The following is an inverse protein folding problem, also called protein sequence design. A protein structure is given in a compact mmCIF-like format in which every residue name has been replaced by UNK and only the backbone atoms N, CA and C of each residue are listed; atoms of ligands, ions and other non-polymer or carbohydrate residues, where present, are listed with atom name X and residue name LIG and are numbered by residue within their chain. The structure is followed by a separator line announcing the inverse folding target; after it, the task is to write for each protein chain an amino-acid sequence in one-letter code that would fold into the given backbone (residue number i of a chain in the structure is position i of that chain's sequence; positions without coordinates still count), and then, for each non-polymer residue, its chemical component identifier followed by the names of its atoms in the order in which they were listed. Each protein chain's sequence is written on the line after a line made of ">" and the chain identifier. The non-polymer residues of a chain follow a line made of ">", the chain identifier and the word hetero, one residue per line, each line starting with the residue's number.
data_IF_444976996804
#
_entry.id   IF_444976996804
#
_cell.length_a   1.000
_cell.length_b   1.000
_cell.length_c   1.000
_cell.angle_alpha   90.00
_cell.angle_beta   90.00
_cell.angle_gamma   90.00
#
_symmetry.space_group_name_H-M   'P 1'
#
loop_
_entity.id
_entity.type
_entity.pdbx_description
1 polymer ?
#
# COMPACT_ATOMS: atom_id res chain seq x y z
N UNK A 1 21.14 3.95 25.13
CA UNK A 1 21.24 3.28 23.66
C UNK A 1 21.38 4.21 22.89
N UNK A 2 22.54 4.59 21.87
CA UNK A 2 22.54 6.12 20.97
C UNK A 2 22.64 4.94 19.89
N UNK A 3 21.50 4.79 19.11
CA UNK A 3 21.00 4.53 17.84
C UNK A 3 21.11 5.50 16.87
N UNK A 4 22.33 6.20 16.34
CA UNK A 4 22.41 7.00 15.19
C UNK A 4 23.30 7.17 13.92
N UNK A 5 23.00 6.65 13.10
CA UNK A 5 23.29 7.09 11.92
C UNK A 5 23.13 6.15 10.60
N UNK A 6 21.89 6.55 10.10
CA UNK A 6 22.09 5.45 8.85
C UNK A 6 22.36 6.29 7.15
N UNK A 7 22.56 5.34 6.56
CA UNK A 7 23.64 5.17 5.51
C UNK A 7 22.12 4.55 3.88
N UNK A 8 21.71 6.08 3.40
CA UNK A 8 20.62 5.54 2.30
C UNK A 8 21.39 5.28 1.14
N UNK A 9 21.43 4.28 0.52
CA UNK A 9 21.97 4.51 -0.73
C UNK A 9 20.37 3.67 -1.35
N UNK A 10 20.35 4.83 -2.78
CA UNK A 10 19.52 4.22 -3.48
C UNK A 10 20.10 3.91 -4.71
N UNK A 11 19.41 2.50 -5.00
CA UNK A 11 20.22 1.71 -6.08
C UNK A 11 19.03 2.38 -7.17
N UNK A 12 19.58 2.88 -8.26
CA UNK A 12 18.31 3.10 -9.46
C UNK A 12 17.52 2.10 -9.85
N UNK A 13 16.43 1.84 -10.08
CA UNK A 13 14.98 1.53 -10.39
C UNK A 13 15.68 0.46 -11.44
N UNK A 14 15.90 -0.91 -11.09
CA UNK A 14 16.38 -2.36 -12.18
C UNK A 14 15.15 -2.46 -12.61
N UNK A 15 15.05 -3.46 -13.42
CA UNK A 15 14.24 -4.61 -14.40
C UNK A 15 13.54 -5.57 -12.65
N UNK A 16 12.51 -5.49 -12.64
CA UNK A 16 11.72 -6.14 -11.99
C UNK A 16 11.49 -7.92 -12.14
N UNK A 17 12.82 -8.28 -13.34
CA UNK A 17 12.55 -9.65 -13.51
C UNK A 17 13.37 -10.30 -12.25
N UNK A 18 14.33 -9.71 -11.34
CA UNK A 18 14.91 -11.45 -10.38
C UNK A 18 14.06 -10.54 -9.39
N UNK A 19 13.23 -9.65 -9.19
CA UNK A 19 12.32 -9.36 -7.86
C UNK A 19 11.65 -10.30 -7.06
N UNK A 20 11.35 -11.70 -7.64
CA UNK A 20 11.38 -12.37 -6.85
C UNK A 20 12.30 -13.24 -6.16
N UNK A 21 13.15 -13.25 -6.58
CA UNK A 21 14.63 -13.77 -5.61
C UNK A 21 14.86 -12.90 -4.61
N UNK A 22 15.23 -11.71 -5.03
CA UNK A 22 15.78 -10.29 -4.68
C UNK A 22 15.54 -10.60 -3.34
N UNK A 23 13.74 -9.78 -3.31
CA UNK A 23 12.58 -10.19 -2.52
C UNK A 23 12.93 -10.52 -1.05
N UNK A 24 13.38 -12.18 -1.25
CA UNK A 24 13.50 -12.96 0.15
C UNK A 24 14.96 -12.53 0.97
N UNK A 25 16.24 -12.21 -0.49
CA UNK A 25 17.43 -12.09 -0.08
C UNK A 25 17.83 -10.68 1.17
N UNK A 26 16.98 -9.49 0.34
CA UNK A 26 17.26 -7.98 0.25
C UNK A 26 16.93 -7.85 1.82
N UNK A 27 16.17 -8.05 2.53
CA UNK A 27 15.97 -7.96 4.03
C UNK A 27 16.86 -8.11 4.71
N UNK A 28 17.24 -9.60 3.96
CA UNK A 28 18.72 -10.09 5.26
C UNK A 28 20.51 -9.12 5.04
N UNK A 29 20.06 -8.87 3.88
CA UNK A 29 21.44 -8.09 3.46
C UNK A 29 21.51 -6.37 3.74
N UNK A 30 20.42 -6.06 4.13
CA UNK A 30 20.17 -4.55 4.85
C UNK A 30 19.16 -4.54 6.12
N UNK A 31 19.65 -3.80 6.90
CA UNK A 31 18.80 -3.77 8.18
C UNK A 31 17.34 -3.37 8.32
N UNK A 32 17.23 -2.23 7.56
CA UNK A 32 15.85 -1.25 7.18
C UNK A 32 15.36 -0.83 5.22
N UNK A 33 16.06 -2.07 5.02
CA UNK A 33 15.45 -2.10 3.29
C UNK A 33 14.34 -1.91 3.21
N UNK A 34 13.94 -1.05 2.01
CA UNK A 34 12.70 -0.96 1.88
C UNK A 34 12.98 -1.03 0.14
N UNK A 35 11.70 -2.04 -0.22
CA UNK A 35 11.55 -1.74 -1.91
C UNK A 35 10.16 -0.66 -2.42
N UNK A 36 10.04 -0.37 -3.49
CA UNK A 36 9.32 0.35 -4.35
C UNK A 36 9.18 -0.24 -5.60
N UNK A 37 7.91 -1.52 -5.57
CA UNK A 37 7.78 -2.12 -7.12
C UNK A 37 6.41 -1.27 -7.99
N UNK A 38 7.20 -0.96 -8.83
CA UNK A 38 6.52 -0.42 -10.27
C UNK A 38 6.34 -0.96 -11.03
N UNK A 39 5.08 -2.55 -11.17
CA UNK A 39 5.06 -3.35 -11.59
C UNK A 39 4.39 -2.94 -13.21
N UNK A 40 3.76 -1.71 -13.49
CA UNK A 40 3.41 -1.62 -15.09
C UNK A 40 4.41 -1.02 -15.85
N UNK A 41 5.68 -0.45 -14.94
CA UNK A 41 6.59 -0.50 -15.73
C UNK A 41 8.01 -1.12 -15.39
N UNK A 42 7.56 -2.56 -15.07
CA UNK A 42 8.51 -3.19 -14.62
C UNK A 42 9.67 -3.13 -14.21
N UNK A 43 9.23 -2.07 -13.10
CA UNK A 43 10.31 -1.28 -12.26
C UNK A 43 10.71 -2.11 -10.72
N UNK A 44 11.59 -1.94 -10.14
CA UNK A 44 12.02 -2.06 -8.44
C UNK A 44 13.17 -1.12 -8.59
N UNK A 45 12.24 0.12 -7.42
CA UNK A 45 13.70 0.82 -6.90
C UNK A 45 14.48 -0.21 -5.94
N UNK A 46 15.34 -0.08 -4.85
CA UNK A 46 15.73 -1.27 -4.07
C UNK A 46 16.72 -0.02 -2.77
N UNK A 47 15.67 0.44 -1.87
CA UNK A 47 16.75 1.39 -0.80
C UNK A 47 17.41 0.37 0.06
N UNK A 48 18.62 0.84 0.10
CA UNK A 48 19.46 0.28 1.15
C UNK A 48 19.76 1.30 2.36
N UNK A 49 19.02 0.41 3.32
CA UNK A 49 19.19 1.81 5.18
C UNK A 49 20.45 0.69 5.62
N UNK A 50 21.25 1.03 6.12
CA UNK A 50 22.31 0.75 7.09
C UNK A 50 22.57 1.31 7.89
N UNK A 51 23.06 0.65 9.40
CA UNK A 51 23.68 1.62 10.31
C UNK A 51 25.02 1.55 10.16
N UNK A 52 25.50 2.79 10.37
CA UNK A 52 27.11 3.02 10.22
C UNK A 52 26.92 3.50 11.79
N UNK A 53 28.86 3.32 12.15
CA UNK A 53 29.53 3.57 13.57
C UNK A 53 29.14 5.19 13.71
N UNK A 54 28.73 5.32 14.80
CA UNK A 54 28.69 6.91 15.55
C UNK A 54 29.53 7.55 14.84
N UNK A 55 30.87 7.31 14.66
CA UNK A 55 31.85 8.29 14.65
C UNK A 55 31.74 9.05 12.88
N UNK A 56 31.06 8.89 12.56
CA UNK A 56 30.61 8.57 10.99
C UNK A 56 29.81 10.02 10.63
N UNK A 57 30.02 11.19 10.63
CA UNK A 57 29.28 12.59 10.40
C UNK A 57 28.69 12.46 9.01
N UNK A 58 27.16 12.77 9.88
CA UNK A 58 25.99 13.45 8.70
C UNK A 58 25.38 14.03 9.34
N UNK A 59 24.32 14.96 8.38
CA UNK A 59 23.23 15.66 8.84
C UNK A 59 22.06 15.61 7.81
N UNK A 60 22.20 14.46 6.87
CA UNK A 60 21.52 14.31 6.18
C UNK A 60 19.49 14.05 7.18
N UNK A 61 18.36 14.06 6.04
CA UNK A 61 17.33 13.78 6.52
C UNK A 61 16.61 12.94 4.94
N UNK A 62 15.26 12.44 5.66
CA UNK A 62 14.57 12.13 4.57
C UNK A 62 13.22 12.56 4.83
N UNK A 63 12.63 13.60 4.08
CA UNK A 63 11.46 13.87 3.99
C UNK A 63 10.78 13.59 3.39
N UNK A 64 10.33 12.66 2.96
CA UNK A 64 9.27 12.24 1.95
C UNK A 64 8.13 13.49 0.92
N UNK A 65 8.26 12.80 -0.73
CA UNK A 65 7.89 14.26 -1.30
C UNK A 65 5.85 14.46 -0.76
N UNK A 66 6.35 13.30 -1.10
CA UNK A 66 4.33 12.45 -1.17
C UNK A 66 3.95 13.10 0.60
N UNK A 67 4.78 13.24 2.04
CA UNK A 67 4.08 13.69 2.92
C UNK A 67 4.40 15.44 3.07
N UNK A 68 4.85 15.91 2.01
CA UNK A 68 4.80 17.54 2.19
C UNK A 68 3.91 18.28 1.99
N UNK A 69 4.05 19.12 3.25
CA UNK A 69 2.68 20.31 2.48
C UNK A 69 3.05 21.20 1.34
N UNK A 70 2.05 20.69 0.16
CA UNK A 70 1.70 20.98 -1.19
C UNK A 70 0.86 22.63 -1.11
N UNK A 71 1.09 23.08 -2.38
CA UNK A 71 -0.06 24.11 -2.27
C UNK A 71 -1.73 23.61 -2.94
N UNK A 72 -2.60 23.31 -2.14
CA UNK A 72 -3.72 23.28 -2.38
C UNK A 72 -4.19 23.31 -3.58
N UNK A 73 -4.06 24.04 -4.40
CA UNK A 73 -4.03 24.53 -6.14
C UNK A 73 -3.64 23.05 -6.53
N UNK A 74 -2.84 23.03 -6.17
CA UNK A 74 -1.41 21.78 -7.28
C UNK A 74 -2.43 20.12 -6.49
N UNK A 75 -2.23 20.45 -5.37
CA UNK A 75 -3.10 19.27 -4.90
C UNK A 75 -4.63 18.99 -6.12
N UNK A 76 -5.15 19.69 -6.48
CA UNK A 76 -6.86 19.57 -6.32
C UNK A 76 -6.44 19.82 -8.16
N UNK A 77 -5.55 19.88 -8.68
CA UNK A 77 -4.91 19.57 -10.06
C UNK A 77 -4.94 18.60 -10.39
N UNK A 78 -3.83 18.07 -9.05
CA UNK A 78 -3.61 16.35 -9.81
C UNK A 78 -4.95 15.92 -9.24
N UNK A 79 -5.49 15.71 -8.66
CA UNK A 79 -6.17 15.01 -8.52
C UNK A 79 -7.12 14.95 -9.32
N UNK A 80 -7.49 16.23 -10.06
CA UNK A 80 -8.98 16.51 -10.92
C UNK A 80 -8.27 15.57 -12.45
N UNK A 81 -6.58 15.85 -12.89
CA UNK A 81 -6.10 15.17 -13.87
C UNK A 81 -6.26 13.82 -13.45
N UNK A 82 -6.30 12.99 -12.43
CA UNK A 82 -6.44 11.35 -12.28
C UNK A 82 -7.77 11.18 -12.69
N UNK A 83 -8.67 11.72 -11.83
CA UNK A 83 -10.23 11.69 -11.82
C UNK A 83 -10.24 11.67 -13.20
N UNK A 84 -10.02 12.87 -13.98
CA UNK A 84 -10.29 12.23 -15.75
C UNK A 84 -9.47 11.24 -16.65
N UNK A 85 -8.29 10.92 -16.14
CA UNK A 85 -7.85 9.48 -17.22
C UNK A 85 -8.65 9.02 -16.38
N UNK A 86 -9.22 8.18 -15.21
CA UNK A 86 -10.33 7.61 -14.83
C UNK A 86 -11.62 7.50 -15.58
N UNK A 87 -12.39 8.71 -15.89
CA UNK A 87 -13.22 9.01 -16.42
C UNK A 87 -13.44 8.68 -17.73
N UNK A 88 -11.84 9.01 -18.72
CA UNK A 88 -11.73 8.74 -19.97
C UNK A 88 -11.34 7.13 -20.03
N UNK A 89 -11.05 6.21 -18.83
CA UNK A 89 -10.84 4.54 -19.03
C UNK A 89 -9.14 4.90 -19.95
N UNK A 90 -8.14 6.15 -19.92
CA UNK A 90 -7.25 5.64 -20.64
C UNK A 90 -5.99 5.46 -19.57
N UNK A 91 -5.73 3.94 -20.09
CA UNK A 91 -4.27 3.12 -19.47
C UNK A 91 -3.29 3.89 -19.94
N UNK A 92 -3.09 4.41 -21.03
CA UNK A 92 -1.59 5.14 -21.56
C UNK A 92 -1.17 6.09 -20.60
N UNK A 93 -2.63 6.99 -20.51
CA UNK A 93 -2.59 8.41 -20.11
C UNK A 93 -2.23 7.95 -18.33
N UNK A 94 -2.75 7.35 -17.59
CA UNK A 94 -2.25 6.76 -16.38
C UNK A 94 -1.04 6.10 -16.51
N UNK A 95 -0.62 5.47 -17.63
CA UNK A 95 0.98 5.13 -17.31
C UNK A 95 1.76 5.96 -17.46
N UNK A 96 1.40 7.52 -18.88
CA UNK A 96 2.65 8.51 -18.64
C UNK A 96 2.11 9.63 -17.28
N UNK A 97 0.86 10.13 -16.68
CA UNK A 97 1.42 9.94 -15.39
C UNK A 97 2.32 9.76 -14.19
N UNK A 98 2.05 8.16 -14.15
CA UNK A 98 2.58 7.51 -13.14
C UNK A 98 4.41 7.55 -13.83
N UNK A 99 5.03 7.68 -14.77
CA UNK A 99 6.22 7.63 -15.18
C UNK A 99 6.42 8.95 -14.65
N UNK A 100 5.75 10.09 -15.40
CA UNK A 100 5.65 11.40 -15.25
C UNK A 100 6.26 11.87 -13.57
N UNK A 101 5.24 11.12 -12.66
CA UNK A 101 5.40 11.10 -11.21
C UNK A 101 6.27 10.06 -10.33
N UNK A 102 6.95 9.12 -10.70
CA UNK A 102 7.78 8.60 -10.17
C UNK A 102 9.36 9.10 -11.10
N UNK A 103 9.41 9.67 -12.15
CA UNK A 103 10.57 10.05 -12.99
C UNK A 103 10.59 11.85 -12.03
N UNK A 104 9.43 12.26 -11.58
CA UNK A 104 9.96 13.67 -10.44
C UNK A 104 10.32 13.22 -9.22
N UNK A 105 9.22 12.49 -8.38
CA UNK A 105 10.64 11.64 -7.23
C UNK A 105 11.44 11.24 -7.33
N UNK A 106 12.39 10.80 -8.60
CA UNK A 106 13.68 10.22 -9.06
C UNK A 106 14.65 11.50 -8.80
N UNK A 107 14.20 12.22 -9.41
CA UNK A 107 14.92 13.54 -9.55
C UNK A 107 15.34 14.53 -8.76
N UNK A 108 14.10 14.37 -7.72
CA UNK A 108 14.00 15.28 -6.79
C UNK A 108 14.71 14.13 -5.59
N UNK A 109 15.46 12.96 -5.61
CA UNK A 109 16.14 12.49 -4.68
C UNK A 109 14.85 11.66 -3.61
N UNK A 110 13.49 11.86 -3.95
CA UNK A 110 12.35 11.54 -2.77
C UNK A 110 12.60 12.13 -1.88
N UNK A 111 12.89 13.57 -2.14
CA UNK A 111 13.06 14.73 -0.83
C UNK A 111 14.17 14.06 0.06
N UNK A 112 15.36 13.38 -0.09
CA UNK A 112 16.61 12.97 0.69
C UNK A 112 17.29 14.60 0.26
N UNK A 113 18.00 14.86 1.20
CA UNK A 113 19.14 15.90 1.52
C UNK A 113 20.01 15.63 2.33
N UNK A 114 21.07 15.89 2.25
CA UNK A 114 22.64 15.45 2.71
C UNK A 114 23.13 15.89 3.78
N UNK A 115 22.61 17.53 3.94
CA UNK A 115 23.05 18.78 4.99
C UNK A 115 21.19 19.41 5.22
N UNK A 116 20.38 18.48 5.19
CA UNK A 116 19.03 19.29 5.59
C UNK A 116 18.79 20.38 4.71
N UNK A 117 19.60 20.63 3.53
CA UNK A 117 19.08 21.68 2.31
C UNK A 117 18.79 21.20 1.28
N UNK A 118 20.25 20.50 1.12
CA UNK A 118 20.12 20.34 -0.33
C UNK A 118 20.89 18.56 -0.82
N UNK A 119 20.30 18.11 -1.45
CA UNK A 119 20.34 16.60 -2.21
C UNK A 119 21.76 17.04 -3.07
N UNK A 120 23.25 16.21 -2.66
CA UNK A 120 24.64 16.45 -3.10
C UNK A 120 25.11 14.93 -3.57
N UNK A 121 24.21 13.88 -3.33
CA UNK A 121 24.35 12.26 -4.07
C UNK A 121 24.45 11.63 -2.51
N UNK A 122 24.62 10.21 -2.96
CA UNK A 122 24.48 9.36 -2.24
C UNK A 122 25.63 8.78 -1.90
N UNK A 123 26.09 8.47 -0.42
CA UNK A 123 24.93 7.98 0.42
C UNK A 123 24.42 9.31 0.82
N UNK A 124 22.80 9.35 1.75
CA UNK A 124 22.86 10.23 2.68
C UNK A 124 22.79 9.48 3.76
N UNK A 125 23.75 10.35 4.71
CA UNK A 125 24.39 9.95 6.34
C UNK A 125 23.57 10.89 7.35
N UNK A 126 22.57 10.46 8.12
CA UNK A 126 21.82 11.20 9.01
C UNK A 126 21.15 10.80 10.19
N UNK A 127 20.44 11.06 10.80
CA UNK A 127 20.27 10.24 12.30
C UNK A 127 19.16 9.13 12.30
N UNK A 128 18.77 8.47 12.76
CA UNK A 128 17.90 7.64 12.54
C UNK A 128 16.10 8.62 12.27
N UNK A 129 16.19 8.78 13.71
CA UNK A 129 14.66 9.95 13.59
C UNK A 129 14.75 11.08 12.80
N UNK A 130 15.65 11.15 11.98
CA UNK A 130 15.94 12.42 10.48
C UNK A 130 15.76 11.85 9.17
N UNK A 131 16.33 10.06 9.45
CA UNK A 131 15.83 9.12 7.67
C UNK A 131 14.75 8.80 8.12
N UNK A 132 14.54 7.97 8.95
CA UNK A 132 13.07 6.88 9.08
C UNK A 132 11.80 7.46 9.34
N UNK A 133 11.68 8.99 9.64
CA UNK A 133 10.64 9.08 10.01
C UNK A 133 10.37 10.74 8.48
N UNK A 134 9.04 10.78 7.78
CA UNK A 134 8.71 11.78 7.37
C UNK A 134 7.39 12.40 7.53
N UNK A 135 6.82 12.89 7.05
CA UNK A 135 4.96 13.66 7.37
C UNK A 135 5.50 15.50 7.58
N UNK A 136 5.89 16.05 7.18
CA UNK A 136 6.53 17.46 7.38
C UNK A 136 4.99 18.36 7.11
N UNK A 137 3.94 17.45 6.37
CA UNK A 137 2.60 18.54 6.18
C UNK A 137 2.00 18.18 7.47
N UNK A 138 2.41 17.54 8.46
CA UNK A 138 1.26 17.69 10.15
C UNK A 138 1.95 18.61 10.69
N UNK A 139 3.60 19.42 10.14
CA UNK A 139 3.73 20.41 11.35
C UNK A 139 4.09 21.71 10.37
N UNK A 140 3.03 21.63 9.16
CA UNK A 140 2.73 23.31 8.17
C UNK A 140 2.42 23.94 9.21
N UNK A 141 2.49 25.39 8.94
CA UNK A 141 1.73 26.52 9.25
C UNK A 141 0.53 26.70 8.90
N UNK A 142 -0.09 27.11 9.57
CA UNK A 142 -1.84 27.46 9.91
C UNK A 142 -1.93 28.28 8.80
N UNK A 143 -2.00 28.90 7.64
CA UNK A 143 -1.88 29.09 6.27
C UNK A 143 -3.20 29.74 5.69
N UNK A 144 -4.19 29.12 6.83
CA UNK A 144 -5.54 29.16 5.92
C UNK A 144 -5.96 28.31 4.40
N UNK A 145 -5.22 26.59 4.57
CA UNK A 145 -4.94 25.83 3.79
C UNK A 145 -4.84 26.78 2.00
N UNK A 146 -3.55 27.38 2.20
CA UNK A 146 -3.02 27.74 1.31
C UNK A 146 -1.95 26.72 1.17
N UNK A 147 -1.44 25.63 1.78
CA UNK A 147 -0.92 24.14 1.78
C UNK A 147 -1.60 23.39 2.24
N UNK A 148 -1.27 22.26 2.34
CA UNK A 148 -1.68 21.05 2.67
C UNK A 148 -1.18 19.76 2.82
N UNK A 149 -1.55 19.08 3.35
CA UNK A 149 -1.49 17.26 3.63
C UNK A 149 -2.09 16.92 2.00
N UNK A 150 -1.20 16.18 0.98
CA UNK A 150 -2.34 15.62 0.04
C UNK A 150 -3.63 15.56 0.35
N UNK A 151 -4.03 14.81 1.58
CA UNK A 151 -4.96 13.75 1.32
C UNK A 151 -6.03 14.38 2.49
N UNK A 152 -5.63 15.81 3.12
CA UNK A 152 -6.62 16.69 3.79
C UNK A 152 -8.16 16.35 3.91
N UNK A 153 -8.82 16.28 4.22
CA UNK A 153 -10.38 16.27 3.85
C UNK A 153 -11.06 17.48 3.76
N UNK A 154 -10.69 18.51 4.04
CA UNK A 154 -11.22 20.24 4.07
C UNK A 154 -10.87 20.25 2.41
N UNK A 155 -10.08 19.86 1.92
CA UNK A 155 -9.77 20.16 0.16
C UNK A 155 -9.85 19.03 -0.69
N UNK A 156 -10.03 19.45 -2.27
CA UNK A 156 -10.87 18.33 -3.06
C UNK A 156 -9.49 17.51 -3.28
N UNK A 157 -8.35 17.17 -2.70
CA UNK A 157 -7.47 16.42 -2.76
C UNK A 157 -7.21 14.88 -3.12
N UNK A 158 -6.40 14.48 -3.03
CA UNK A 158 -5.97 12.99 -3.43
C UNK A 158 -7.01 12.07 -2.52
N UNK A 159 -7.66 11.23 -2.55
CA UNK A 159 -8.81 10.37 -2.11
C UNK A 159 -8.47 8.48 -2.86
N UNK A 160 -8.16 7.67 -1.72
CA UNK A 160 -7.27 6.61 -1.95
C UNK A 160 -7.84 5.78 -1.04
N UNK A 161 -8.08 4.44 -1.29
CA UNK A 161 -7.22 3.13 -0.53
C UNK A 161 -6.47 3.23 -0.25
N UNK A 162 -5.89 2.68 0.70
CA UNK A 162 -4.67 1.29 1.41
C UNK A 162 -4.85 0.56 1.87
N UNK A 163 -4.65 -0.67 0.89
CA UNK A 163 -4.13 -2.01 1.36
C UNK A 163 -2.66 -2.57 1.87
N UNK A 164 -2.67 -3.14 3.05
CA UNK A 164 -1.64 -3.77 3.22
C UNK A 164 -1.84 -4.98 3.36
N UNK A 165 -0.93 -6.00 3.44
CA UNK A 165 -0.92 -7.26 3.37
C UNK A 165 0.82 -7.94 3.92
N UNK A 166 0.62 -8.40 4.90
CA UNK A 166 1.96 -9.03 4.54
C UNK A 166 1.61 -10.59 4.80
N UNK A 167 3.17 -11.00 3.87
CA UNK A 167 3.34 -12.55 3.93
C UNK A 167 4.52 -13.11 3.83
N UNK A 168 4.48 -14.51 4.35
CA UNK A 168 5.17 -14.93 4.82
C UNK A 168 6.32 -14.81 4.33
N UNK A 169 7.62 -14.88 4.47
CA UNK A 169 9.26 -14.39 3.53
C UNK A 169 9.03 -15.92 2.82
N UNK A 170 8.69 -17.23 3.10
CA UNK A 170 8.69 -18.49 1.78
C UNK A 170 7.69 -18.37 0.99
N UNK A 171 6.89 -17.69 1.42
CA UNK A 171 5.46 -17.48 -0.42
C UNK A 171 5.98 -16.43 -0.68
N UNK A 172 6.53 -15.30 -0.53
CA UNK A 172 6.99 -14.36 -1.18
C UNK A 172 7.17 -14.39 -2.99
N UNK A 173 8.10 -14.89 -2.62
CA UNK A 173 8.54 -14.86 -4.12
C UNK A 173 7.49 -16.06 -4.93
N UNK A 174 6.40 -17.05 -4.35
CA UNK A 174 5.33 -17.24 -5.48
C UNK A 174 4.61 -16.27 -5.26
N UNK A 175 3.80 -16.00 -4.06
CA UNK A 175 2.99 -14.24 -5.01
C UNK A 175 3.43 -13.45 -5.79
N UNK A 176 4.86 -12.66 -5.73
CA UNK A 176 5.44 -11.88 -6.86
C UNK A 176 5.29 -12.32 -8.22
N UNK A 177 5.59 -13.99 -8.36
CA UNK A 177 5.69 -14.57 -9.65
C UNK A 177 4.17 -14.34 -9.93
N UNK A 178 3.32 -14.52 -9.54
CA UNK A 178 1.30 -14.56 -9.55
C UNK A 178 1.45 -13.20 -9.93
N UNK A 179 2.06 -11.87 -9.21
CA UNK A 179 1.29 -10.25 -9.39
C UNK A 179 1.99 -10.13 -10.78
N UNK A 180 3.46 -10.86 -11.20
CA UNK A 180 4.02 -10.20 -12.40
C UNK A 180 3.44 -11.11 -13.39
N UNK A 181 2.87 -12.51 -13.43
CA UNK A 181 1.84 -13.39 -14.37
C UNK A 181 0.51 -12.56 -15.18
N UNK A 182 0.09 -12.07 -13.94
CA UNK A 182 -1.08 -10.77 -14.05
C UNK A 182 -0.62 -9.57 -14.36
N UNK A 183 0.06 -8.62 -14.18
CA UNK A 183 0.86 -7.30 -14.89
C UNK A 183 1.06 -7.92 -16.41
N UNK A 184 1.84 -8.88 -16.60
CA UNK A 184 2.26 -9.67 -17.85
C UNK A 184 0.77 -10.01 -18.77
N UNK A 185 -0.48 -9.59 -18.54
CA UNK A 185 -1.59 -10.09 -19.45
C UNK A 185 -1.45 -8.48 -20.08
N UNK A 186 -1.70 -7.63 -19.15
CA UNK A 186 -1.87 -5.88 -18.93
C UNK A 186 -0.76 -5.18 -18.45
N UNK A 187 0.06 -4.93 -19.20
CA UNK A 187 0.77 -4.45 -17.88
C UNK A 187 0.54 -2.91 -17.44
N UNK A 188 -0.08 -1.77 -18.04
CA UNK A 188 -0.43 -0.63 -18.24
C UNK A 188 -1.81 -0.84 -16.79
N UNK A 189 -2.29 -2.03 -16.75
CA UNK A 189 -3.80 -2.09 -15.87
C UNK A 189 -2.85 -1.67 -14.33
N UNK A 190 -1.60 -1.40 -14.02
CA UNK A 190 -0.89 -1.91 -12.73
C UNK A 190 -0.41 -0.01 -12.85
N UNK A 191 -0.46 0.27 -13.36
CA UNK A 191 0.20 1.77 -13.81
C UNK A 191 -1.15 2.82 -12.59
N UNK A 192 -1.90 2.35 -12.23
CA UNK A 192 -2.79 3.16 -11.13
C UNK A 192 -2.30 2.75 -9.88
N UNK A 193 -1.34 2.01 -9.38
CA UNK A 193 -0.64 1.68 -8.36
C UNK A 193 0.62 2.81 -7.77
N UNK A 194 1.63 3.16 -9.52
CA UNK A 194 2.76 3.90 -9.30
C UNK A 194 2.43 5.41 -9.04
N UNK A 195 1.50 5.73 -9.33
CA UNK A 195 1.12 7.26 -8.84
C UNK A 195 1.15 7.61 -7.77
N UNK A 196 1.42 6.77 -6.98
CA UNK A 196 1.17 6.54 -5.24
C UNK A 196 2.56 5.97 -4.87
N UNK A 197 3.82 6.00 -5.28
CA UNK A 197 5.23 5.55 -5.00
C UNK A 197 4.99 4.05 -5.24
N UNK A 198 4.03 3.37 -5.78
CA UNK A 198 4.09 1.91 -6.36
C UNK A 198 3.39 1.13 -5.41
N UNK A 199 3.77 -0.32 -5.42
CA UNK A 199 3.79 -1.25 -4.30
C UNK A 199 4.72 -1.12 -3.11
N UNK A 200 4.86 -0.80 -1.82
CA UNK A 200 5.88 -0.77 -1.12
C UNK A 200 6.07 -1.80 -0.53
N UNK A 201 6.71 -2.31 -0.25
CA UNK A 201 7.38 -3.65 0.24
C UNK A 201 8.96 -3.07 1.37
N UNK A 202 7.74 -3.86 2.57
CA UNK A 202 8.80 -3.64 4.07
C UNK A 202 8.92 -4.85 4.70
N UNK A 203 9.92 -5.07 5.27
CA UNK A 203 10.02 -6.28 5.95
C UNK A 203 9.70 -5.80 7.51
N UNK A 204 9.24 -7.14 8.11
CA UNK A 204 9.22 -7.17 9.75
C UNK A 204 9.54 -8.37 10.08
N UNK A 205 9.96 -8.18 11.34
CA UNK A 205 10.65 -9.05 12.10
C UNK A 205 8.77 -9.86 12.71
N UNK A 206 8.93 -11.21 13.51
CA UNK A 206 8.31 -12.04 14.00
C UNK A 206 7.86 -11.52 15.11
N UNK A 207 7.01 -11.20 16.14
CA UNK A 207 6.28 -10.52 17.45
C UNK A 207 5.79 -11.67 18.20
N UNK A 208 6.34 -11.86 19.26
CA UNK A 208 5.29 -11.97 20.43
C UNK A 208 3.67 -11.73 20.45
N UNK A 209 3.55 -10.64 20.22
CA UNK A 209 2.31 -10.02 20.32
C UNK A 209 0.77 -10.85 20.08
N UNK A 210 0.01 -11.25 20.58
CA UNK A 210 -1.30 -12.29 20.07
C UNK A 210 -1.55 -12.15 18.87
N UNK A 211 -1.83 -10.90 18.19
CA UNK A 211 -2.17 -10.23 17.10
C UNK A 211 -1.18 -9.99 16.55
N UNK A 212 0.24 -10.14 16.46
CA UNK A 212 1.35 -9.52 15.94
C UNK A 212 2.17 -10.90 14.52
N UNK A 213 2.50 -10.52 13.72
CA UNK A 213 3.44 -11.22 12.60
C UNK A 213 3.75 -12.48 13.70
N UNK A 214 3.50 -13.98 13.29
CA UNK A 214 4.35 -15.01 13.74
C UNK A 214 5.57 -15.83 13.16
N UNK A 215 6.08 -14.51 11.73
CA UNK A 215 6.95 -15.02 11.25
C UNK A 215 8.14 -14.21 10.96
N UNK A 216 8.92 -13.92 10.11
CA UNK A 216 9.62 -12.89 9.62
C UNK A 216 8.69 -12.56 8.25
N UNK A 217 8.24 -11.56 7.43
CA UNK A 217 7.10 -11.48 6.91
C UNK A 217 7.25 -10.42 5.58
N UNK A 218 7.06 -10.26 4.46
CA UNK A 218 7.10 -8.72 3.58
C UNK A 218 6.28 -8.06 3.50
N UNK A 219 5.77 -7.20 3.80
CA UNK A 219 4.58 -6.56 4.28
C UNK A 219 4.71 -6.00 2.33
N UNK A 220 3.32 -5.74 2.16
CA UNK A 220 3.05 -5.18 0.61
C UNK A 220 1.83 -4.29 1.06
N UNK A 221 2.60 -2.63 1.20
CA UNK A 221 1.43 -1.69 0.75
C UNK A 221 1.05 -1.27 -0.80
N UNK A 222 0.49 -1.41 -0.57
CA UNK A 222 -0.77 -0.88 -2.34
C UNK A 222 -1.68 0.47 -1.66
N UNK A 223 -1.39 1.35 -2.14
CA UNK A 223 -1.93 2.74 -2.09
C UNK A 223 -2.60 2.80 -3.18
N UNK A 224 -4.08 3.24 -3.85
CA UNK A 224 -4.75 3.30 -4.93
C UNK A 224 -6.11 3.99 -4.83
N UNK A 225 -6.52 4.86 -6.27
CA UNK A 225 -7.24 5.46 -6.89
C UNK A 225 -8.91 5.14 -6.08
N UNK A 226 -9.74 6.06 -5.21
CA UNK A 226 -10.68 5.67 -4.57
C UNK A 226 -11.29 6.98 -5.45
N UNK A 227 -12.85 6.65 -5.97
CA UNK A 227 -13.91 7.39 -6.40
C UNK A 227 -14.27 7.99 -5.28
N UNK A 228 -14.78 9.11 -5.35
CA UNK A 228 -15.73 9.93 -3.97
C UNK A 228 -17.06 9.50 -3.78
N UNK A 229 -17.46 8.68 -5.56
CA UNK A 229 -18.81 7.93 -5.70
C UNK A 229 -18.58 6.83 -5.19
N UNK A 230 -18.82 5.82 -4.17
CA UNK A 230 -18.15 4.66 -3.88
C UNK A 230 -18.95 3.62 -4.75
N UNK A 231 -20.00 3.90 -6.00
CA UNK A 231 -20.79 3.45 -6.90
C UNK A 231 -19.93 3.50 -7.84
N UNK A 232 -18.92 4.63 -7.83
CA UNK A 232 -18.17 4.66 -9.63
C UNK A 232 -16.99 3.56 -9.46
N UNK A 233 -16.57 1.91 -10.02
CA UNK A 233 -15.77 1.61 -10.47
C UNK A 233 -14.18 1.98 -10.48
N UNK A 234 -13.04 1.58 -10.34
CA UNK A 234 -11.71 2.06 -11.00
C UNK A 234 -11.56 1.55 -11.82
N UNK A 235 -10.70 2.33 -12.80
CA UNK A 235 -10.11 1.69 -14.18
C UNK A 235 -9.14 0.30 -13.92
N UNK A 236 -9.35 -0.62 -14.14
CA UNK A 236 -8.71 -2.08 -13.77
C UNK A 236 -8.59 -2.34 -12.04
N UNK A 237 -10.31 -2.24 -11.57
CA UNK A 237 -10.77 -2.23 -10.63
C UNK A 237 -10.45 -4.22 -10.12
N UNK A 238 -10.40 -5.43 -11.11
CA UNK A 238 -10.11 -6.60 -11.35
C UNK A 238 -8.66 -7.24 -11.32
N UNK A 239 -7.99 -6.44 -12.04
CA UNK A 239 -6.54 -6.55 -11.25
C UNK A 239 -6.33 -6.41 -10.21
N UNK A 240 -6.25 -5.32 -9.39
CA UNK A 240 -6.11 -5.05 -7.77
C UNK A 240 -6.70 -5.68 -7.13
N UNK A 241 -8.42 -6.12 -7.27
CA UNK A 241 -9.15 -6.78 -6.78
C UNK A 241 -8.30 -8.59 -6.31
N UNK A 242 -8.01 -8.66 -7.55
CA UNK A 242 -7.25 -9.81 -7.92
C UNK A 242 -6.01 -9.97 -6.98
N UNK A 243 -5.28 -9.01 -7.16
CA UNK A 243 -3.87 -9.27 -6.38
C UNK A 243 -4.33 -9.06 -4.88
N UNK A 244 -5.20 -8.09 -4.31
CA UNK A 244 -5.54 -8.08 -3.38
C UNK A 244 -6.34 -10.09 -2.33
N UNK A 245 -7.17 -10.32 -3.32
CA UNK A 245 -7.60 -11.84 -3.17
C UNK A 245 -6.17 -12.98 -3.15
N UNK A 246 -5.59 -12.66 -4.15
CA UNK A 246 -4.15 -13.57 -4.29
C UNK A 246 -3.19 -13.45 -2.60
N UNK A 247 -2.71 -12.28 -2.55
CA UNK A 247 -2.51 -12.04 -0.99
C UNK A 247 -3.28 -12.22 0.47
N UNK A 248 -4.58 -12.38 0.10
CA UNK A 248 -5.07 -12.72 1.48
C UNK A 248 -5.94 -14.20 1.77
N UNK A 249 -5.81 -14.36 0.71
CA UNK A 249 -6.52 -15.83 0.49
C UNK A 249 -5.48 -16.79 0.10
N UNK A 250 -4.96 -16.54 -1.49
CA UNK A 250 -4.25 -17.71 -1.82
C UNK A 250 -3.05 -17.88 -1.04
N UNK A 251 -2.28 -16.87 -0.51
CA UNK A 251 -1.33 -16.50 0.12
C UNK A 251 -1.51 -16.64 1.67
N UNK A 252 -2.55 -16.91 2.24
CA UNK A 252 -3.26 -16.62 3.61
C UNK A 252 -2.24 -15.45 4.65
N UNK A 253 -2.24 -14.01 3.70
CA UNK A 253 -1.20 -13.44 4.44
C UNK A 253 -1.96 -12.46 5.48
N UNK A 254 -1.73 -11.68 6.06
CA UNK A 254 -2.11 -10.99 7.39
C UNK A 254 -2.37 -9.93 7.00
N UNK A 255 -3.40 -9.47 7.17
CA UNK A 255 -3.71 -7.89 6.87
C UNK A 255 -3.68 -7.03 7.93
N UNK A 256 -2.88 -6.15 7.43
CA UNK A 256 -2.46 -4.68 8.52
C UNK A 256 -3.94 -4.29 9.33
N UNK A 257 -4.34 -4.21 10.22
CA UNK A 257 -5.45 -3.66 11.14
C UNK A 257 -5.51 -2.69 11.00
N UNK A 258 -4.96 -1.51 10.29
CA UNK A 258 -4.92 -0.22 10.30
C UNK A 258 -5.13 0.41 8.80
N UNK A 259 -4.99 -0.91 8.07
CA UNK A 259 -4.99 -0.46 6.43
C UNK A 259 -5.60 -1.45 5.41
N UNK A 260 -6.85 -1.66 5.50
CA UNK A 260 -7.41 -2.35 4.76
C UNK A 260 -9.20 -2.47 5.07
N UNK A 261 -9.84 -2.65 4.32
CA UNK A 261 -11.33 -2.65 4.17
C UNK A 261 -12.03 -4.24 5.10
N UNK A 262 -13.30 -4.18 4.81
CA UNK A 262 -13.82 -5.40 5.16
C UNK A 262 -13.87 -6.41 5.47
N UNK A 263 -13.84 -6.87 4.01
CA UNK A 263 -13.04 -8.08 3.10
C UNK A 263 -12.23 -8.71 3.52
N UNK A 264 -10.89 -8.30 4.26
CA UNK A 264 -9.60 -8.49 4.20
C UNK A 264 -9.83 -9.16 5.52
N UNK A 265 -10.76 -9.09 6.85
CA UNK A 265 -11.07 -9.08 8.06
C UNK A 265 -11.51 -10.38 8.22
N UNK A 266 -12.66 -10.82 7.18
CA UNK A 266 -13.84 -11.60 6.96
C UNK A 266 -12.60 -12.98 7.73
N UNK A 267 -13.19 -13.46 8.94
CA UNK A 267 -12.56 -15.11 9.46
C UNK A 267 -10.99 -14.61 9.82
N UNK A 268 -10.16 -13.18 9.78
CA UNK A 268 -9.15 -12.85 10.06
C UNK A 268 -8.16 -13.81 11.08
N UNK A 269 -9.53 -13.72 12.42
CA UNK A 269 -8.36 -13.86 13.79
C UNK A 269 -8.54 -15.38 13.82
N UNK A 270 -9.08 -16.59 12.87
CA UNK A 270 -8.53 -17.58 12.69
C UNK A 270 -7.03 -17.74 12.53
N UNK A 271 -6.13 -17.07 11.58
CA UNK A 271 -4.68 -16.81 10.96
C UNK A 271 -4.13 -16.80 12.44
N UNK A 272 -4.53 -16.02 13.38
CA UNK A 272 -3.71 -15.86 14.76
C UNK A 272 -3.89 -17.31 15.78
N UNK A 273 -2.23 -17.83 15.86
CA UNK A 273 -2.07 -19.10 16.71
C UNK A 273 -2.86 -18.54 18.42
N UNK A 274 -2.36 -17.27 18.44
CA UNK A 274 -2.66 -17.03 19.97
C UNK A 274 -3.76 -16.13 20.41
N UNK A 275 -4.96 -16.51 19.37
CA UNK A 275 -5.95 -15.47 19.28
C UNK A 275 -7.17 -15.87 20.41
N UNK A 276 -6.83 -17.04 20.97
CA UNK A 276 -7.56 -17.44 21.75
C UNK A 276 -7.12 -16.75 23.46
N UNK A 277 -5.68 -16.73 23.45
CA UNK A 277 -5.14 -15.77 24.54
C UNK A 277 -5.64 -14.20 24.46
N UNK A 278 -5.36 -13.88 23.35
CA UNK A 278 -5.98 -12.82 23.28
C UNK A 278 -7.47 -12.31 24.08
N UNK A 279 -8.23 -12.60 23.31
CA UNK A 279 -10.02 -12.94 24.02
C UNK A 279 -9.57 -13.39 25.17
N UNK A 280 -9.26 -13.81 25.93
CA UNK A 280 -9.05 -14.22 27.34
C UNK A 280 -8.28 -12.83 27.97
N UNK A 281 -7.37 -12.34 27.62
CA UNK A 281 -6.83 -11.17 28.07
C UNK A 281 -7.69 -10.19 27.97
N UNK A 282 -8.60 -9.83 27.01
CA UNK A 282 -9.25 -8.66 26.60
C UNK A 282 -10.32 -8.84 27.40
N UNK A 283 -11.11 -10.31 28.05
CA UNK A 283 -12.21 -10.47 28.69
C UNK A 283 -12.05 -10.35 30.14
N UNK A 284 -10.81 -10.56 30.78
CA UNK A 284 -10.52 -10.13 31.83
C UNK A 284 -10.14 -8.35 31.84
N UNK A 285 -9.20 -7.53 30.76
CA UNK A 285 -9.59 -6.57 31.49
C UNK A 285 -10.76 -5.54 30.83
N UNK A 286 -11.45 -5.86 30.15
CA UNK A 286 -12.70 -5.62 29.94
C UNK A 286 -14.00 -6.57 29.79
N UNK A 287 -14.84 -7.06 31.22
CA UNK A 287 -15.44 -7.54 31.22
C UNK A 287 -16.55 -7.64 30.97
N UNK A 288 -17.21 -6.16 31.01
CA UNK A 288 -18.45 -5.64 30.63
C UNK A 288 -18.73 -4.76 28.82
N UNK A 289 -17.15 -4.98 28.36
CA UNK A 289 -17.51 -4.57 27.13
C UNK A 289 -17.02 -3.10 26.87
N UNK A 290 -16.95 -2.73 27.63
CA UNK A 290 -16.39 -1.04 27.29
C UNK A 290 -15.71 -0.61 26.07
N UNK A 291 -14.99 -1.61 25.37
CA UNK A 291 -13.92 -1.33 24.50
C UNK A 291 -14.41 -2.17 23.26
N UNK A 292 -15.35 -2.74 23.10
CA UNK A 292 -16.11 -3.62 22.64
C UNK A 292 -17.39 -3.21 21.49
N UNK A 293 -17.54 -3.44 19.85
CA UNK A 293 -18.16 -3.03 19.06
C UNK A 293 -19.18 -4.08 18.38
N UNK A 294 -19.54 -4.21 17.31
CA UNK A 294 -20.53 -4.52 16.94
C UNK A 294 -19.38 -4.85 15.85
N UNK A 295 -18.41 -4.28 14.87
CA UNK A 295 -17.18 -4.70 14.28
C UNK A 295 -16.15 -5.11 15.02
N UNK A 296 -15.81 -4.74 16.13
CA UNK A 296 -14.98 -5.34 16.68
C UNK A 296 -15.04 -7.18 17.06
N UNK A 297 -16.07 -7.41 17.32
CA UNK A 297 -16.98 -8.56 17.79
C UNK A 297 -16.87 -9.77 16.42
N UNK A 298 -17.24 -8.55 15.03
CA UNK A 298 -17.26 -9.79 13.76
C UNK A 298 -15.43 -9.71 13.77
N UNK A 299 -14.90 -9.06 13.63
CA UNK A 299 -13.62 -8.86 13.27
C UNK A 299 -12.75 -9.83 14.27
N UNK A 300 -12.81 -9.90 15.43
CA UNK A 300 -12.68 -11.08 16.58
C UNK A 300 -13.05 -12.53 15.75
N UNK A 301 -14.23 -12.69 15.61
CA UNK A 301 -15.39 -13.94 15.14
C UNK A 301 -15.89 -14.03 16.60
N UNK A 302 -16.11 -13.31 17.38
CA UNK A 302 -17.11 -13.37 18.40
C UNK A 302 -18.41 -13.64 18.17
N UNK A 303 -18.94 -12.81 17.16
CA UNK A 303 -20.73 -12.39 16.86
C UNK A 303 -20.41 -11.90 15.01
N UNK A 304 -21.32 -12.25 14.49
CA UNK A 304 -21.79 -11.60 13.07
C UNK A 304 -20.60 -11.87 11.94
N UNK A 305 -20.14 -11.02 10.91
CA UNK A 305 -19.27 -10.90 9.98
C UNK A 305 -19.43 -9.98 9.17
N UNK A 306 -18.44 -9.31 8.97
CA UNK A 306 -17.94 -7.82 8.61
C UNK A 306 -18.23 -7.73 7.51
N UNK A 307 -18.48 -8.81 6.72
CA UNK A 307 -19.03 -8.93 5.23
C UNK A 307 -20.53 -7.88 5.24
N UNK A 308 -20.20 -7.09 3.94
CA UNK A 308 -21.54 -6.34 3.54
C UNK A 308 -22.10 -6.57 2.67
N UNK A 309 -22.75 -7.31 2.48
CA UNK A 309 -23.66 -7.59 1.15
C UNK A 309 -24.48 -6.50 0.77
N UNK A 310 -24.45 -5.77 -0.37
CA UNK A 310 -25.32 -4.56 -0.86
C UNK A 310 -24.96 -4.36 -2.13
N UNK A 311 -25.37 -3.38 -3.34
CA UNK A 311 -25.01 -2.89 -4.33
C UNK A 311 -23.92 -2.14 -4.56
N UNK A 312 -22.76 -2.87 -5.08
CA UNK A 312 -21.70 -1.95 -5.26
C UNK A 312 -20.57 -2.64 -4.33
N UNK A 313 -20.71 -3.44 -3.40
CA UNK A 313 -19.82 -3.36 -2.08
C UNK A 313 -18.60 -4.13 -2.40
N UNK A 314 -18.77 -4.96 -3.35
CA UNK A 314 -17.33 -4.87 -4.02
C UNK A 314 -16.46 -4.10 -4.65
N UNK A 315 -16.84 -2.91 -5.05
CA UNK A 315 -16.22 -1.61 -5.46
C UNK A 315 -15.52 -1.16 -4.24
N UNK A 316 -15.73 -1.29 -3.12
CA UNK A 316 -15.51 -0.46 -1.99
C UNK A 316 -14.90 -1.59 -0.57
N UNK A 317 -14.64 -3.13 -1.32
CA UNK A 317 -14.08 -3.77 -0.16
C UNK A 317 -14.66 -4.49 0.69
N UNK A 318 -16.17 -4.13 0.70
CA UNK A 318 -16.87 -4.86 1.81
C UNK A 318 -17.37 -6.04 1.59
N UNK A 319 -17.07 -6.70 0.30
CA UNK A 319 -17.70 -8.41 -0.02
C UNK A 319 -16.43 -8.46 -0.84
N UNK A 320 -16.67 -10.14 -1.52
CA UNK A 320 -15.87 -10.82 -2.96
C UNK A 320 -17.36 -10.47 -3.29
N UNK A 321 -17.17 -10.12 -4.64
CA UNK A 321 -18.53 -10.53 -5.86
C UNK A 321 -19.32 -11.95 -5.80
N UNK A 322 -20.68 -11.78 -5.83
CA UNK A 322 -21.40 -13.03 -6.01
C UNK A 322 -21.80 -12.60 -7.11
N UNK A 323 -22.51 -11.24 -7.41
CA UNK A 323 -23.69 -11.00 -8.18
C UNK A 323 -23.43 -9.73 -8.69
N UNK A 324 -23.81 -9.88 -10.46
CA UNK A 324 -22.96 -8.54 -10.93
C UNK A 324 -23.39 -7.18 -10.08
N UNK A 325 -24.74 -7.15 -9.61
CA UNK A 325 -24.73 -5.95 -8.86
C UNK A 325 -23.67 -5.31 -7.89
N UNK A 326 -23.00 -6.08 -7.21
CA UNK A 326 -21.97 -6.36 -6.24
C UNK A 326 -20.83 -4.86 -7.06
N UNK A 327 -21.00 -4.97 -8.39
CA UNK A 327 -19.62 -4.36 -9.54
C UNK A 327 -20.30 -3.26 -10.17
N UNK A 328 -21.78 -2.82 -10.38
CA UNK A 328 -22.23 -1.61 -10.95
C UNK A 328 -22.22 -2.26 -12.39
N UNK A 329 -23.23 -2.93 -12.76
CA UNK A 329 -23.16 -3.24 -13.93
C UNK A 329 -23.78 -2.35 -15.07
N UNK A 330 -24.40 -1.61 -14.46
CA UNK A 330 -24.93 -0.33 -15.11
C UNK A 330 -23.84 0.56 -15.78
N UNK A 331 -22.76 0.71 -15.27
CA UNK A 331 -21.47 1.18 -15.58
C UNK A 331 -20.77 0.05 -16.73
N UNK A 332 -20.98 -1.11 -16.73
CA UNK A 332 -20.34 -1.87 -17.52
C UNK A 332 -19.54 -3.11 -16.50
N UNK A 333 -19.36 -2.96 -15.68
CA UNK A 333 -18.52 -3.72 -14.94
C UNK A 333 -19.46 -5.16 -14.25
N UNK A 334 -18.72 -6.46 -14.43
CA UNK A 334 -20.11 -7.73 -14.14
C UNK A 334 -18.60 -8.45 -13.17
N UNK A 335 -19.57 -9.47 -12.36
CA UNK A 335 -18.44 -10.23 -11.32
C UNK A 335 -18.34 -11.19 -11.97
N UNK A 336 -16.85 -11.25 -12.32
CA UNK A 336 -16.05 -12.15 -12.98
C UNK A 336 -14.76 -13.00 -12.57
N UNK A 337 -14.54 -14.30 -12.95
CA UNK A 337 -13.71 -15.02 -12.48
C UNK A 337 -11.97 -14.19 -12.60
N UNK A 338 -11.17 -14.86 -11.44
CA UNK A 338 -9.78 -13.90 -12.01
C UNK A 338 -9.12 -14.21 -12.85
N UNK A 339 -8.15 -13.63 -13.34
CA UNK A 339 -7.18 -14.29 -14.83
C UNK A 339 -6.34 -15.22 -14.54
N UNK A 340 -5.68 -15.14 -13.09
CA UNK A 340 -4.83 -16.21 -13.01
C UNK A 340 -4.99 -16.79 -11.86
N UNK A 341 -5.48 -15.92 -11.04
CA UNK A 341 -6.34 -17.05 -9.92
C UNK A 341 -7.68 -17.21 -9.76
N UNK A 342 -7.88 -18.00 -10.37
CA UNK A 342 -9.51 -18.41 -11.21
C UNK A 342 -10.45 -18.89 -9.68
N UNK A 343 -9.81 -18.61 -8.33
CA UNK A 343 -10.67 -18.44 -7.08
C UNK A 343 -11.36 -17.09 -6.27
N UNK A 344 -10.36 -16.19 -7.25
CA UNK A 344 -11.09 -14.61 -7.09
C UNK A 344 -11.88 -14.48 -8.13
N UNK A 345 -12.69 -13.47 -7.34
CA UNK A 345 -14.19 -12.83 -8.03
C UNK A 345 -14.27 -11.48 -8.20
N UNK A 346 -14.11 -10.90 -9.41
CA UNK A 346 -13.63 -9.74 -9.25
C UNK A 346 -14.72 -9.12 -10.06
N UNK A 347 -14.04 -7.49 -10.05
CA UNK A 347 -15.20 -6.78 -10.90
C UNK A 347 -14.59 -5.89 -12.34
N UNK A 348 -14.59 -6.75 -13.45
CA UNK A 348 -14.41 -6.86 -14.49
C UNK A 348 -15.12 -5.89 -15.77
N UNK A 349 -14.29 -4.84 -16.20
CA UNK A 349 -15.49 -3.89 -17.37
C UNK A 349 -15.05 -4.89 -18.41
N UNK A 350 -16.44 -5.33 -19.27
CA UNK A 350 -16.72 -6.06 -19.94
C UNK A 350 -16.52 -5.38 -21.49
N UNK A 351 -16.05 -4.06 -21.65
CA UNK A 351 -15.51 -3.01 -22.64
C UNK A 351 -14.14 -3.35 -22.51
N UNK A 352 -13.51 -3.32 -21.37
CA UNK A 352 -11.99 -3.24 -21.59
C UNK A 352 -11.06 -4.76 -21.77
N UNK A 353 -12.07 -5.81 -21.98
CA UNK A 353 -11.51 -7.33 -22.56
C UNK A 353 -10.65 -7.13 -23.67
#
# INVERSE_FOLDING_TARGET
>A
MRLRCHLVFLELSLSDEDLAEQAIKFGHQHEFADLAWYPGHRKVLYRKDDRVPVNVSGNGNYDFIGFRATPTLAIEINRFAEDTVEVAKSADGKCADSLLTTSTLALAAYGLKNNALLFTGYPVIGYQNKMQASGGCAFGSDDNLLTACPWDPRIKGSFFHQTTVSIDLDRVKDFILDVQRLRDLKPSALCGLELYDGILMRYAKASSAYLGKQSDVLDFDITYYRSRDPMKPRLYEDFLEEIEQMALFKYNGLPHWGKNRNLAFEGVIKKYNESKAFLKVKDRYDPDGLFSSEWSDQILGLDGSVIVKKTGCALEGLCICSEDVHCAPEKGYYCSTGKVYNDARVCTDVNSI
#
